data_IF_278874432221
#
_entry.id   IF_278874432221
#
_cell.length_a   1.000
_cell.length_b   1.000
_cell.length_c   1.000
_cell.angle_alpha   90.00
_cell.angle_beta   90.00
_cell.angle_gamma   90.00
#
_symmetry.space_group_name_H-M   'P 1'
#
loop_
_entity.id
_entity.type
_entity.pdbx_description
1 polymer ?
#
# COMPACT_ATOMS: atom_id res chain seq x y z
N UNK A 1 18.36 5.48 -15.51
CA UNK A 1 18.30 4.42 -16.48
C UNK A 1 18.40 4.50 -17.95
N UNK A 2 18.82 3.19 -18.66
CA UNK A 2 18.52 3.91 -20.14
C UNK A 2 17.17 3.50 -20.43
N UNK A 3 16.49 4.75 -21.52
CA UNK A 3 15.06 4.63 -22.24
C UNK A 3 14.60 3.21 -22.24
N UNK A 4 15.48 1.98 -22.68
CA UNK A 4 15.07 0.78 -23.29
C UNK A 4 14.45 -0.12 -21.77
N UNK A 5 14.98 0.08 -20.50
CA UNK A 5 14.72 -0.31 -19.30
C UNK A 5 13.60 -0.03 -18.63
N UNK A 6 13.23 1.85 -18.69
CA UNK A 6 12.07 2.21 -18.55
C UNK A 6 10.82 1.96 -19.10
N UNK A 7 10.97 1.49 -20.43
CA UNK A 7 10.15 1.30 -21.45
C UNK A 7 9.37 -0.25 -20.82
N UNK A 8 10.61 -1.30 -20.96
CA UNK A 8 10.94 -2.77 -20.43
C UNK A 8 9.71 -2.69 -19.02
N UNK A 9 10.07 -2.05 -18.23
CA UNK A 9 9.53 -1.51 -16.56
C UNK A 9 7.74 -1.06 -16.59
N UNK A 10 7.59 -0.30 -17.41
CA UNK A 10 6.13 0.57 -17.91
C UNK A 10 5.61 -1.10 -18.05
N UNK A 11 6.14 -1.76 -19.51
CA UNK A 11 4.87 -2.55 -19.56
C UNK A 11 5.17 -3.68 -18.58
N UNK A 12 6.15 -4.28 -17.68
CA UNK A 12 5.87 -5.28 -17.04
C UNK A 12 4.94 -4.50 -16.17
N UNK A 13 5.03 -3.53 -15.70
CA UNK A 13 4.07 -3.26 -14.46
C UNK A 13 2.99 -3.01 -14.83
N UNK A 14 2.64 -2.85 -16.28
CA UNK A 14 0.87 -2.45 -16.66
C UNK A 14 0.76 -3.84 -17.16
N UNK A 15 1.43 -4.99 -17.82
CA UNK A 15 1.10 -6.52 -17.93
C UNK A 15 1.00 -7.32 -16.53
N UNK A 16 1.71 -6.82 -15.58
CA UNK A 16 1.09 -7.80 -14.21
C UNK A 16 0.30 -6.96 -13.56
N UNK A 17 -0.13 -5.75 -13.58
CA UNK A 17 -1.48 -5.06 -12.82
C UNK A 17 -2.73 -5.92 -14.21
N UNK A 18 -2.48 -5.65 -15.01
CA UNK A 18 -3.65 -6.23 -16.21
C UNK A 18 -3.53 -7.65 -15.81
N UNK A 19 -2.94 -8.32 -16.09
CA UNK A 19 -2.78 -10.04 -15.51
C UNK A 19 -3.51 -9.98 -13.92
N UNK A 20 -2.82 -9.34 -12.90
CA UNK A 20 -3.65 -9.43 -11.70
C UNK A 20 -5.39 -9.41 -11.55
N UNK A 21 -6.01 -8.59 -12.74
CA UNK A 21 -7.26 -8.05 -12.39
C UNK A 21 -8.03 -9.31 -12.87
N UNK A 22 -7.29 -10.10 -13.74
CA UNK A 22 -7.53 -11.20 -14.48
C UNK A 22 -7.69 -12.51 -13.65
N UNK A 23 -6.81 -12.47 -13.04
CA UNK A 23 -6.52 -13.84 -12.29
C UNK A 23 -7.00 -13.22 -10.98
N UNK A 24 -9.06 -14.13 -11.32
CA UNK A 24 -9.52 -14.08 -10.21
C UNK A 24 -9.19 -15.39 -8.90
N UNK A 25 -9.35 -15.34 -7.82
CA UNK A 25 -9.06 -16.56 -6.57
C UNK A 25 -10.33 -16.87 -6.07
N UNK A 26 -11.13 -18.10 -6.32
CA UNK A 26 -12.18 -18.27 -5.22
C UNK A 26 -12.37 -18.02 -3.75
N UNK A 27 -11.46 -18.20 -3.28
CA UNK A 27 -11.02 -18.02 -1.93
C UNK A 27 -9.75 -17.33 -1.23
N UNK A 28 -10.06 -16.62 -0.19
CA UNK A 28 -8.46 -15.75 0.53
C UNK A 28 -7.72 -16.23 0.52
N UNK A 29 -7.14 -17.74 0.69
CA UNK A 29 -5.69 -18.12 0.87
C UNK A 29 -5.57 -18.04 -0.88
N UNK A 30 -6.48 -18.36 -1.79
CA UNK A 30 -5.98 -18.38 -3.22
C UNK A 30 -5.71 -16.63 -3.72
N UNK A 31 -6.19 -15.70 -3.45
CA UNK A 31 -6.06 -14.49 -3.29
C UNK A 31 -5.15 -13.56 -2.97
N UNK A 32 -4.54 -14.17 -1.53
CA UNK A 32 -3.51 -14.07 -0.99
C UNK A 32 -2.21 -14.61 -1.88
N UNK A 33 -2.33 -15.83 -2.54
CA UNK A 33 -1.26 -16.06 -2.84
C UNK A 33 -1.18 -15.86 -4.16
N UNK A 34 -1.88 -15.26 -5.17
CA UNK A 34 -1.81 -14.38 -6.32
C UNK A 34 -1.50 -12.91 -6.33
N UNK A 35 -1.81 -12.08 -5.23
CA UNK A 35 -1.43 -11.06 -4.57
C UNK A 35 0.52 -11.11 -4.31
N UNK A 36 0.62 -12.27 -3.31
CA UNK A 36 2.06 -12.63 -3.08
C UNK A 36 2.59 -12.52 -4.54
N UNK A 37 2.02 -13.53 -5.63
CA UNK A 37 3.20 -13.90 -6.80
C UNK A 37 3.15 -12.75 -7.55
N UNK A 38 2.06 -11.88 -8.22
CA UNK A 38 1.92 -10.52 -8.83
C UNK A 38 3.07 -9.42 -8.31
N UNK A 39 2.73 -9.16 -6.70
CA UNK A 39 2.83 -7.94 -6.15
C UNK A 39 4.55 -8.23 -5.27
N UNK A 40 4.87 -9.37 -5.24
CA UNK A 40 6.52 -9.60 -4.46
C UNK A 40 7.12 -10.73 -5.37
N UNK A 41 6.70 -11.94 -5.63
CA UNK A 41 7.55 -12.62 -6.26
C UNK A 41 8.22 -12.30 -7.60
N UNK A 42 6.89 -11.83 -8.93
CA UNK A 42 7.32 -11.20 -9.62
C UNK A 42 8.44 -10.00 -10.13
N UNK A 43 8.02 -9.16 -9.59
CA UNK A 43 8.83 -7.70 -9.19
C UNK A 43 10.54 -8.52 -8.47
N UNK A 44 10.67 -9.29 -7.50
CA UNK A 44 12.32 -9.83 -7.05
C UNK A 44 12.49 -10.17 -8.47
N UNK A 45 11.75 -11.08 -9.05
CA UNK A 45 12.50 -11.95 -10.44
C UNK A 45 12.64 -10.96 -11.39
N UNK A 46 11.87 -9.66 -11.84
CA UNK A 46 12.06 -9.34 -12.85
C UNK A 46 13.27 -7.77 -12.93
N UNK A 47 13.56 -7.65 -11.30
CA UNK A 47 14.54 -7.10 -11.08
C UNK A 47 16.14 -7.52 -11.06
N UNK A 48 15.74 -8.67 -10.61
CA UNK A 48 17.05 -9.65 -10.73
C UNK A 48 17.62 -10.21 -12.06
N UNK A 49 16.40 -10.70 -12.67
CA UNK A 49 16.56 -11.26 -13.85
C UNK A 49 16.93 -10.21 -15.41
N UNK A 50 16.21 -8.97 -15.16
CA UNK A 50 15.68 -8.38 -16.23
C UNK A 50 16.53 -7.00 -16.11
N UNK A 51 16.43 -6.20 -14.71
CA UNK A 51 16.97 -5.14 -14.49
C UNK A 51 18.32 -4.83 -13.81
N UNK A 52 18.97 -6.66 -13.52
CA UNK A 52 20.08 -7.13 -12.87
C UNK A 52 20.32 -6.00 -11.64
N UNK A 53 19.40 -5.75 -11.29
CA UNK A 53 19.58 -4.43 -9.76
C UNK A 53 19.42 -5.92 -8.61
N UNK A 54 19.85 -4.90 -7.27
CA UNK A 54 20.00 -5.38 -6.23
C UNK A 54 18.62 -6.02 -5.73
N UNK A 55 18.75 -6.48 -4.20
CA UNK A 55 16.67 -6.69 -3.87
C UNK A 55 16.95 -5.46 -2.93
N UNK A 56 18.48 -4.49 -2.35
CA UNK A 56 18.65 -3.54 -1.58
C UNK A 56 17.97 -2.03 -2.03
N UNK A 57 17.36 -2.45 -3.33
CA UNK A 57 16.93 -1.35 -3.77
C UNK A 57 15.18 -0.96 -3.63
N UNK A 58 14.80 -1.98 -2.90
CA UNK A 58 13.35 -2.51 -2.47
C UNK A 58 13.29 -1.75 -1.26
N UNK A 59 14.30 -1.40 -0.55
CA UNK A 59 13.83 -0.11 1.09
C UNK A 59 13.21 -1.11 2.01
N UNK A 60 13.71 -2.27 1.92
CA UNK A 60 13.52 -3.30 3.29
C UNK A 60 14.55 -2.76 4.42
N UNK A 61 15.45 -2.33 4.11
CA UNK A 61 16.48 -1.78 4.48
C UNK A 61 16.20 -0.33 5.72
N UNK A 62 16.78 -0.43 6.77
CA UNK A 62 16.02 0.85 7.86
C UNK A 62 16.39 1.96 7.24
N UNK A 63 17.26 2.35 6.45
CA UNK A 63 17.45 3.67 5.58
C UNK A 63 17.80 4.55 6.73
N UNK A 64 17.31 5.86 6.66
CA UNK A 64 17.56 7.18 7.87
C UNK A 64 16.08 7.03 8.79
N UNK A 65 16.68 6.50 9.64
CA UNK A 65 15.59 6.27 10.96
C UNK A 65 14.87 7.52 11.55
N UNK A 66 15.76 8.61 11.30
CA UNK A 66 15.22 10.06 11.48
C UNK A 66 14.37 10.55 10.71
N UNK A 67 14.84 10.45 9.05
CA UNK A 67 13.67 10.94 8.32
C UNK A 67 12.46 10.16 8.73
N UNK A 68 13.00 8.77 8.32
CA UNK A 68 11.76 7.93 8.56
C UNK A 68 10.47 8.44 9.63
N UNK A 69 10.94 8.54 10.99
CA UNK A 69 10.17 9.48 11.79
C UNK A 69 9.15 10.25 11.51
N UNK A 70 10.40 11.39 11.38
CA UNK A 70 9.93 12.19 11.49
C UNK A 70 8.74 12.69 10.40
N UNK A 71 8.89 11.88 9.08
CA UNK A 71 7.78 12.31 7.97
C UNK A 71 6.79 11.23 8.48
N UNK A 72 6.70 10.34 8.82
CA UNK A 72 5.86 9.25 9.70
C UNK A 72 4.63 9.89 10.30
N UNK A 73 5.59 10.60 11.64
CA UNK A 73 4.86 11.52 12.51
C UNK A 73 4.03 12.70 11.93
N UNK A 74 4.20 13.76 10.88
CA UNK A 74 3.71 14.58 10.05
C UNK A 74 2.34 13.82 9.49
N UNK A 75 2.93 12.75 8.75
CA UNK A 75 2.11 12.17 7.47
C UNK A 75 1.05 11.58 8.27
N UNK A 76 1.09 10.83 9.63
CA UNK A 76 -0.10 10.60 10.48
C UNK A 76 -1.13 11.62 10.98
N UNK A 77 -0.33 12.71 11.42
CA UNK A 77 -1.17 13.89 11.76
C UNK A 77 -2.14 14.32 10.66
N UNK A 78 -1.27 14.77 9.69
CA UNK A 78 -1.77 15.15 8.52
C UNK A 78 -3.33 14.08 8.10
N UNK A 79 -3.04 12.91 7.78
CA UNK A 79 -3.66 11.83 7.54
C UNK A 79 -4.88 11.48 8.56
N UNK A 80 -4.81 11.50 10.05
CA UNK A 80 -5.68 11.96 10.77
C UNK A 80 -6.76 13.00 10.70
N UNK A 81 -6.11 13.86 10.15
CA UNK A 81 -6.86 15.46 10.33
C UNK A 81 -7.71 15.12 8.93
N UNK A 82 -7.54 14.49 7.97
CA UNK A 82 -7.89 14.05 6.58
C UNK A 82 -9.18 13.63 6.94
N UNK A 83 -8.81 12.29 7.46
CA UNK A 83 -10.01 11.41 7.91
C UNK A 83 -10.80 12.35 9.02
N UNK A 84 -9.99 12.85 10.21
CA UNK A 84 -11.45 13.65 10.77
C UNK A 84 -12.60 14.42 10.07
N UNK A 85 -11.61 14.83 8.91
CA UNK A 85 -12.89 15.71 8.38
C UNK A 85 -13.41 14.94 7.12
N UNK A 86 -13.37 14.09 7.02
CA UNK A 86 -14.10 13.14 5.89
C UNK A 86 -15.09 12.54 6.89
N UNK A 87 -14.72 11.47 8.04
CA UNK A 87 -15.83 11.26 8.75
C UNK A 87 -16.78 12.16 9.77
N UNK A 88 -16.36 13.80 9.61
CA UNK A 88 -17.43 14.60 10.77
C UNK A 88 -18.66 15.32 9.23
N UNK A 89 -17.95 15.39 7.87
CA UNK A 89 -18.34 16.26 7.03
C UNK A 89 -19.51 14.88 5.65
N UNK A 90 -18.46 14.08 5.75
CA UNK A 90 -18.95 13.18 4.19
C UNK A 90 -19.02 11.81 5.00
N UNK A 91 -19.14 11.65 6.19
CA UNK A 91 -20.24 10.00 6.65
C UNK A 91 -19.00 9.40 6.20
N UNK A 92 -17.30 8.75 6.46
CA UNK A 92 -16.74 8.21 6.37
C UNK A 92 -17.41 6.91 6.53
N UNK A 93 -17.75 6.82 7.94
CA UNK A 93 -17.97 5.69 8.93
C UNK A 93 -19.51 4.90 8.64
N UNK A 94 -20.14 5.39 7.83
CA UNK A 94 -21.40 4.78 7.21
C UNK A 94 -21.28 3.87 6.28
N UNK A 95 -20.17 4.13 5.10
CA UNK A 95 -20.01 3.72 4.42
C UNK A 95 -18.90 2.38 4.32
N UNK A 96 -17.75 2.52 5.12
CA UNK A 96 -16.70 1.97 5.74
C UNK A 96 -17.22 0.95 6.28
N UNK A 97 -15.95 0.06 5.45
CA UNK A 97 -16.42 -1.31 5.57
C UNK A 97 -15.23 -2.62 6.25
N UNK A 98 -15.71 -2.89 7.87
CA UNK A 98 -14.80 -3.97 8.24
C UNK A 98 -15.54 -5.15 8.66
N UNK A 99 -14.64 -6.48 8.42
CA UNK A 99 -15.55 -7.72 9.07
C UNK A 99 -16.12 -8.15 10.50
N UNK A 100 -17.20 -8.30 9.98
CA UNK A 100 -18.31 -7.86 11.33
C UNK A 100 -17.47 -8.93 12.22
N UNK A 101 -16.69 -10.03 12.36
CA UNK A 101 -15.91 -11.07 13.31
C UNK A 101 -15.05 -10.25 14.83
N UNK A 102 -14.34 -9.09 13.91
CA UNK A 102 -13.78 -8.25 14.47
C UNK A 102 -14.00 -7.32 15.46
N UNK A 103 -15.39 -7.16 15.30
CA UNK A 103 -16.32 -6.29 16.40
C UNK A 103 -16.75 -7.04 17.97
N UNK A 104 -17.01 -8.27 17.79
CA UNK A 104 -17.50 -9.44 18.91
C UNK A 104 -15.84 -9.63 19.39
N UNK A 105 -14.67 -9.62 19.39
CA UNK A 105 -13.32 -9.90 20.48
C UNK A 105 -12.30 -9.62 19.93
N UNK A 106 -11.55 -8.42 21.03
CA UNK A 106 -10.44 -8.07 21.15
C UNK A 106 -9.75 -8.79 20.63
N UNK A 107 -9.06 -10.34 20.85
CA UNK A 107 -8.05 -11.63 20.17
C UNK A 107 -8.36 -11.53 18.28
N UNK A 108 -9.62 -11.95 18.43
CA UNK A 108 -9.97 -12.14 16.78
C UNK A 108 -9.83 -10.20 16.11
N UNK A 109 -10.00 -9.12 16.61
CA UNK A 109 -9.18 -7.95 15.90
C UNK A 109 -7.92 -8.46 16.01
N UNK A 110 -7.33 -8.43 16.89
CA UNK A 110 -5.86 -8.23 17.01
C UNK A 110 -5.08 -9.39 15.68
N UNK A 111 -5.28 -10.27 15.70
CA UNK A 111 -5.60 -11.51 14.37
C UNK A 111 -5.77 -10.87 13.29
N UNK A 112 -6.92 -10.42 13.07
CA UNK A 112 -7.32 -10.07 11.90
C UNK A 112 -5.95 -8.42 11.41
N UNK A 113 -5.83 -7.80 12.41
CA UNK A 113 -5.23 -7.08 11.70
C UNK A 113 -3.81 -6.89 11.52
N UNK A 114 -2.92 -7.93 12.71
CA UNK A 114 -1.72 -8.46 12.20
C UNK A 114 -1.56 -9.83 10.82
N UNK A 115 -2.65 -10.62 10.65
CA UNK A 115 -2.54 -11.72 9.99
C UNK A 115 -2.81 -11.37 8.16
N UNK A 116 -3.90 -10.18 8.66
CA UNK A 116 -4.69 -9.97 7.24
C UNK A 116 -4.08 -8.61 6.88
N UNK A 117 -4.35 -7.68 7.58
CA UNK A 117 -4.26 -6.46 7.14
C UNK A 117 -2.34 -5.54 7.31
N UNK A 118 -1.54 -6.08 8.38
CA UNK A 118 -0.55 -6.12 7.93
C UNK A 118 0.42 -6.57 7.08
N UNK A 119 0.11 -8.09 6.86
CA UNK A 119 0.30 -8.64 4.95
C UNK A 119 -0.19 -7.98 3.91
N UNK A 120 -1.35 -7.46 3.86
CA UNK A 120 -2.32 -6.48 2.50
C UNK A 120 -1.30 -5.08 2.60
N UNK A 121 -0.86 -4.88 3.65
CA UNK A 121 0.38 -3.30 3.92
C UNK A 121 1.91 -3.86 3.08
N UNK A 122 2.08 -4.75 3.84
CA UNK A 122 3.48 -5.37 3.32
C UNK A 122 3.78 -5.83 1.67
N UNK A 123 2.53 -5.94 1.01
CA UNK A 123 2.73 -6.73 -0.16
C UNK A 123 2.24 -5.70 -0.90
N UNK A 124 1.50 -4.78 -0.47
CA UNK A 124 1.50 -3.22 -1.43
C UNK A 124 2.60 -2.02 -1.16
N UNK A 125 3.23 -2.01 0.01
CA UNK A 125 4.15 -1.23 0.18
C UNK A 125 5.52 -1.84 -0.67
N UNK A 126 5.50 -2.84 -0.52
CA UNK A 126 6.59 -3.92 -1.48
C UNK A 126 6.69 -3.97 -3.08
N UNK A 127 5.14 -4.17 -3.44
CA UNK A 127 5.18 -3.32 -4.98
C UNK A 127 5.11 -1.89 -5.19
N UNK A 128 4.27 -0.98 -4.71
CA UNK A 128 4.50 0.00 -5.23
C UNK A 128 5.58 1.22 -4.27
N UNK A 129 5.85 0.95 -3.41
CA UNK A 129 7.01 1.96 -2.81
C UNK A 129 8.39 1.11 -3.34
N UNK A 130 8.68 -0.30 -3.04
CA UNK A 130 9.79 -1.14 -2.89
C UNK A 130 10.08 -0.82 -4.57
N UNK A 131 9.16 -1.78 -5.18
CA UNK A 131 9.43 -1.69 -6.76
C UNK A 131 9.47 -0.49 -7.58
N UNK A 132 7.94 -0.31 -8.05
CA UNK A 132 7.65 0.62 -8.68
C UNK A 132 8.19 2.02 -8.16
N UNK A 133 8.35 2.50 -6.69
CA UNK A 133 8.77 4.09 -7.07
C UNK A 133 10.20 3.82 -6.78
N UNK A 134 10.85 3.06 -6.40
CA UNK A 134 12.68 2.82 -5.79
C UNK A 134 13.01 2.71 -7.42
N UNK A 135 12.60 1.53 -8.49
CA UNK A 135 12.87 1.77 -9.60
C UNK A 135 12.64 3.32 -10.22
N UNK A 136 11.65 3.91 -10.60
CA UNK A 136 11.80 4.70 -11.26
C UNK A 136 12.45 6.01 -10.60
N UNK A 137 12.18 5.96 -9.73
CA UNK A 137 13.55 7.07 -8.01
C UNK A 137 14.36 7.35 -9.14
N UNK A 138 15.28 6.81 -9.62
CA UNK A 138 16.68 6.80 -10.85
C UNK A 138 16.89 7.43 -11.60
N UNK A 139 15.28 7.90 -12.65
CA UNK A 139 14.70 8.55 -13.77
C UNK A 139 13.96 9.65 -13.33
N UNK A 140 12.78 9.59 -12.38
CA UNK A 140 12.18 10.64 -12.03
C UNK A 140 12.14 11.27 -11.23
N UNK A 141 13.35 11.24 -10.10
CA UNK A 141 13.65 11.67 -8.77
C UNK A 141 12.21 11.59 -7.84
N UNK A 142 11.70 12.90 -7.35
CA UNK A 142 10.41 13.23 -7.03
C UNK A 142 8.76 12.78 -7.43
N UNK A 143 8.80 12.78 -9.02
CA UNK A 143 7.85 12.14 -9.26
C UNK A 143 7.50 10.60 -9.46
N UNK A 144 8.62 10.43 -9.18
CA UNK A 144 8.59 8.38 -8.69
C UNK A 144 7.25 8.49 -8.01
N UNK A 145 6.69 9.34 -7.08
CA UNK A 145 5.76 9.16 -5.54
C UNK A 145 4.59 9.65 -6.49
N UNK A 146 4.62 9.93 -7.32
CA UNK A 146 3.41 10.68 -7.97
C UNK A 146 3.45 9.07 -9.03
N UNK A 147 3.72 9.15 -9.44
CA UNK A 147 3.90 7.71 -10.51
C UNK A 147 2.92 6.33 -9.89
N UNK A 148 3.90 6.30 -8.67
CA UNK A 148 3.42 5.01 -7.71
C UNK A 148 2.05 5.26 -7.42
N UNK A 149 1.85 6.49 -7.13
CA UNK A 149 0.61 6.65 -6.35
C UNK A 149 -0.79 6.81 -7.26
N UNK A 150 -0.81 7.39 -8.82
CA UNK A 150 -1.52 7.12 -9.79
C UNK A 150 -1.76 5.76 -9.86
N UNK A 151 -0.62 4.94 -10.20
CA UNK A 151 -0.95 3.51 -10.19
C UNK A 151 -1.60 3.11 -9.70
N UNK A 152 -1.55 3.14 -8.28
CA UNK A 152 -2.36 2.71 -7.00
C UNK A 152 -3.80 3.12 -6.93
N UNK A 153 -3.85 3.89 -7.48
CA UNK A 153 -5.35 4.50 -7.63
C UNK A 153 -6.51 3.71 -8.37
N UNK A 154 -5.47 4.19 -9.73
CA UNK A 154 -5.82 3.33 -10.83
C UNK A 154 -5.79 1.85 -10.59
N UNK A 155 -5.24 1.36 -9.95
CA UNK A 155 -5.76 -0.48 -9.68
C UNK A 155 -6.74 0.08 -8.23
N UNK A 156 -7.13 0.27 -7.43
CA UNK A 156 -8.10 0.48 -6.79
C UNK A 156 -9.58 0.85 -7.79
N UNK A 157 -9.34 1.41 -8.61
CA UNK A 157 -10.92 2.37 -9.65
C UNK A 157 -11.22 1.07 -9.95
N UNK A 158 -9.82 0.66 -10.78
CA UNK A 158 -10.04 -0.84 -11.67
C UNK A 158 -11.30 -1.85 -11.30
N UNK A 159 -11.29 -2.54 -9.60
CA UNK A 159 -12.19 -3.01 -8.98
C UNK A 159 -13.49 -2.45 -9.13
N UNK A 160 -13.71 -1.72 -9.82
CA UNK A 160 -15.68 -1.25 -10.13
C UNK A 160 -16.53 -1.74 -8.86
N UNK A 161 -16.16 -1.45 -7.46
CA UNK A 161 -16.74 -1.90 -6.44
C UNK A 161 -16.96 -0.66 -5.59
N UNK A 162 -18.29 -0.54 -5.01
CA UNK A 162 -18.32 0.79 -4.16
C UNK A 162 -17.60 0.10 -2.58
N UNK A 163 -17.98 -1.47 -2.12
CA UNK A 163 -17.55 -1.72 -0.83
C UNK A 163 -15.83 -1.55 -0.94
N UNK A 164 -15.55 -2.10 -2.27
CA UNK A 164 -13.80 -2.53 -2.23
C UNK A 164 -13.17 -0.80 -2.28
N UNK A 165 -13.81 -0.37 -2.42
CA UNK A 165 -13.06 1.27 -2.72
C UNK A 165 -13.05 2.18 -1.51
N UNK A 166 -14.73 1.86 -0.34
CA UNK A 166 -14.47 2.36 0.59
C UNK A 166 -13.34 1.52 1.79
N UNK A 167 -13.30 0.16 1.52
CA UNK A 167 -12.32 -0.33 1.97
C UNK A 167 -10.91 0.17 1.96
N UNK A 168 -10.63 0.33 0.64
CA UNK A 168 -9.37 0.39 0.21
C UNK A 168 -9.01 2.56 0.35
N UNK A 169 -10.32 3.17 0.86
CA UNK A 169 -10.19 4.45 1.10
C UNK A 169 -8.38 4.87 2.12
N UNK A 170 -8.68 4.28 3.02
CA UNK A 170 -7.06 4.14 4.14
C UNK A 170 -6.15 4.33 2.85
N UNK A 171 -5.82 3.13 2.40
CA UNK A 171 -4.85 3.19 1.38
C UNK A 171 -4.28 3.92 0.48
N UNK A 172 -5.44 4.64 -0.08
CA UNK A 172 -5.90 4.98 -1.28
C UNK A 172 -5.36 7.25 -0.54
N UNK A 173 -5.83 7.57 0.66
CA UNK A 173 -5.15 8.96 0.92
C UNK A 173 -4.17 8.51 1.16
N UNK A 174 -3.56 7.46 2.32
CA UNK A 174 -2.16 7.23 2.59
C UNK A 174 -1.01 7.35 1.48
N UNK A 175 -1.69 6.44 0.53
CA UNK A 175 -0.69 6.13 -0.41
C UNK A 175 0.73 7.47 -0.93
N UNK A 176 0.08 8.50 -1.23
CA UNK A 176 1.25 9.62 -1.35
C UNK A 176 2.22 10.04 -0.72
N UNK A 177 1.34 10.13 0.79
CA UNK A 177 2.17 9.87 2.11
C UNK A 177 3.24 9.00 2.61
N UNK A 178 2.69 8.12 2.27
CA UNK A 178 3.48 6.24 1.78
C UNK A 178 4.65 6.97 1.04
N UNK A 179 4.45 7.17 0.12
CA UNK A 179 5.48 7.51 -1.14
C UNK A 179 6.33 8.76 -0.77
N UNK A 180 5.97 9.34 0.31
CA UNK A 180 7.30 10.67 0.65
C UNK A 180 7.92 10.22 1.90
N UNK A 181 7.14 9.37 2.79
CA UNK A 181 8.15 8.67 3.94
C UNK A 181 9.36 8.08 3.07
N UNK A 182 9.01 7.07 2.45
CA UNK A 182 9.53 5.81 1.96
C UNK A 182 10.82 6.59 0.70
N UNK A 183 10.18 7.66 0.02
CA UNK A 183 11.65 8.23 -0.77
C UNK A 183 12.84 9.08 0.25
N UNK A 184 12.55 9.52 1.51
CA UNK A 184 13.00 10.32 2.32
C UNK A 184 13.51 9.67 3.37
N UNK A 185 13.22 8.34 3.98
CA UNK A 185 13.85 7.14 4.81
C UNK A 185 14.44 6.48 3.89
N UNK A 186 14.20 6.48 2.73
CA UNK A 186 14.93 5.09 2.10
C UNK A 186 14.37 3.65 2.41
N UNK A 187 13.21 3.49 3.03
CA UNK A 187 12.74 2.67 3.62
C UNK A 187 11.06 2.55 3.47
N UNK A 188 10.64 1.34 3.52
CA UNK A 188 9.56 0.84 3.25
C UNK A 188 8.94 0.65 4.54
N UNK A 189 9.30 0.04 5.65
CA UNK A 189 9.03 -0.23 7.23
C UNK A 189 8.42 1.20 7.71
N UNK A 190 9.13 2.27 7.77
CA UNK A 190 8.53 3.20 8.30
C UNK A 190 6.53 3.38 7.30
N UNK A 191 6.76 3.87 6.58
CA UNK A 191 5.39 4.14 5.46
C UNK A 191 4.37 2.71 5.92
N UNK A 192 5.38 1.52 5.97
CA UNK A 192 4.17 0.62 5.97
C UNK A 192 3.52 0.28 7.59
N UNK A 193 4.69 1.02 8.55
CA UNK A 193 4.17 1.03 9.88
C UNK A 193 3.09 1.79 10.20
N UNK A 194 3.30 2.84 9.68
CA UNK A 194 2.41 4.37 9.82
C UNK A 194 1.29 4.32 9.14
N UNK A 195 1.22 3.64 8.17
CA UNK A 195 -0.24 3.11 7.44
C UNK A 195 -1.04 1.46 8.07
N UNK A 196 -0.23 0.84 8.70
CA UNK A 196 -0.89 0.17 9.60
C UNK A 196 -1.44 0.64 10.89
N UNK A 197 -0.54 1.91 11.17
CA UNK A 197 -1.10 2.57 12.61
C UNK A 197 -2.50 3.43 11.86
N UNK A 198 -2.83 4.03 10.67
CA UNK A 198 -3.73 3.99 10.66
C UNK A 198 -4.81 3.54 10.20
N UNK A 199 -4.67 2.30 9.40
CA UNK A 199 -5.65 1.66 9.58
C UNK A 199 -6.08 1.14 10.69
N UNK A 200 -5.64 0.53 11.60
CA UNK A 200 -5.65 0.25 13.15
C UNK A 200 -6.62 0.99 13.65
N UNK A 201 -6.06 2.69 13.54
CA UNK A 201 -6.93 3.60 14.55
C UNK A 201 -8.11 3.57 13.84
N UNK A 202 -8.35 3.25 12.86
CA UNK A 202 -9.71 3.65 11.53
C UNK A 202 -10.39 2.58 12.28
N UNK A 203 -9.99 1.43 12.09
CA UNK A 203 -10.77 0.43 12.37
C UNK A 203 -11.15 0.05 14.13
N UNK A 204 -10.83 0.86 15.11
CA UNK A 204 -10.88 0.81 16.33
C UNK A 204 -11.95 1.83 16.43
N UNK A 205 -12.05 2.83 15.65
CA UNK A 205 -13.03 3.80 15.97
C UNK A 205 -14.26 3.30 15.31
N UNK A 206 -14.26 2.49 14.00
CA UNK A 206 -15.27 2.00 13.46
C UNK A 206 -16.01 0.71 14.47
N UNK A 207 -15.20 0.19 15.16
CA UNK A 207 -15.73 -0.89 16.20
C UNK A 207 -16.20 0.15 17.40
N UNK A 208 -15.90 1.12 17.84
CA UNK A 208 -16.61 1.73 18.94
C UNK A 208 -17.96 2.86 18.58
N UNK A 209 -18.09 2.96 17.02
CA UNK A 209 -18.60 3.68 16.84
C UNK A 209 -20.30 2.27 16.32
N UNK A 210 -19.96 1.39 16.30
CA UNK A 210 -20.74 -0.23 16.39
C UNK A 210 -21.46 -0.38 17.42
N UNK A 211 -20.98 -0.33 18.45
CA UNK A 211 -21.03 -0.99 20.14
C UNK A 211 -21.41 -0.09 20.35
#
# INVERSE_FOLDING_TARGET
>A
MKNKEIITTVFFIVASLFLYTIFNGDNIFQKTVISLVFFVALPILFNKFILKGTIDLFGLKIGDWRQGLLWSFYSLIAVGFIFFVISKYLGFFNHYAAPFFIVIDFGRFLLYEFAVVAVLIAVYEFYFRGFVMFVFESSFKYWAILIQTLIFVILVLSARDSVVFYMFLPYLIFTPFAGFIAYKSKSILYSGISQFLIVVFLDTIFIKMIK
#
